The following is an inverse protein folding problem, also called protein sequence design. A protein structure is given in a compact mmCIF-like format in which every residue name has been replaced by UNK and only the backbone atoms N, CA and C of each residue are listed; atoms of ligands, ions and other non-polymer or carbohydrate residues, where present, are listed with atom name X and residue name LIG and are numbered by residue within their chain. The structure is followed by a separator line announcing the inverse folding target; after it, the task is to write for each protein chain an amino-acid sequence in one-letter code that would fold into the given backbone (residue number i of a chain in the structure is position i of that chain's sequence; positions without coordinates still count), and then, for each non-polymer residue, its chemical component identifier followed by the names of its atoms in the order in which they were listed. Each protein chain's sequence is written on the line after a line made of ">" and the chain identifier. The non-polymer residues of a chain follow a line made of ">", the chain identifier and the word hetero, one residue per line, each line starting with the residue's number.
data_IF_105780034791
#
_entry.id   IF_105780034791
#
_cell.length_a   1.000
_cell.length_b   1.000
_cell.length_c   1.000
_cell.angle_alpha   90.00
_cell.angle_beta   90.00
_cell.angle_gamma   90.00
#
_symmetry.space_group_name_H-M   'P 1'
#
loop_
_entity.id
_entity.type
_entity.pdbx_description
1 polymer ?
#
# COMPACT_ATOMS: atom_id res chain seq x y z
N UNK A 1 13.94 2.31 -16.24
CA UNK A 1 13.77 2.59 -14.59
C UNK A 1 12.06 3.05 -14.19
N UNK A 2 11.73 2.76 -13.13
CA UNK A 2 10.20 2.95 -13.22
C UNK A 2 10.18 3.72 -11.42
N UNK A 3 9.57 4.68 -11.17
CA UNK A 3 9.49 5.56 -10.57
C UNK A 3 7.72 4.97 -9.66
N UNK A 4 7.51 5.26 -8.61
CA UNK A 4 6.48 5.03 -7.83
C UNK A 4 5.61 6.24 -7.72
N UNK A 5 4.40 6.46 -7.42
CA UNK A 5 3.65 7.76 -7.18
C UNK A 5 4.21 8.28 -5.88
N UNK A 6 3.17 9.32 -5.97
CA UNK A 6 2.98 10.71 -4.08
C UNK A 6 2.09 9.71 -3.37
N UNK A 7 2.74 9.93 -2.02
CA UNK A 7 1.73 9.54 -1.13
C UNK A 7 0.35 10.14 -1.04
N UNK A 8 -0.82 8.78 -1.10
CA UNK A 8 -2.21 9.60 -0.56
C UNK A 8 -2.17 9.74 0.65
N UNK A 9 -1.90 10.68 1.55
CA UNK A 9 -2.32 10.99 2.50
C UNK A 9 -2.77 12.49 2.85
N UNK A 10 -3.36 12.49 4.39
CA UNK A 10 -3.55 14.00 4.94
C UNK A 10 -2.92 13.83 6.22
N UNK A 11 -2.84 15.38 7.13
CA UNK A 11 -2.80 15.29 8.01
C UNK A 11 -2.89 14.62 9.55
N UNK A 12 -4.17 14.37 9.40
CA UNK A 12 -4.51 13.61 9.85
C UNK A 12 -4.60 11.93 9.95
N UNK A 13 -3.64 11.75 9.25
CA UNK A 13 -3.65 10.22 9.04
C UNK A 13 -3.05 9.43 10.43
N UNK A 14 -3.77 8.03 10.49
CA UNK A 14 -2.77 7.42 11.68
C UNK A 14 -2.53 6.18 11.08
N UNK A 15 -3.04 5.56 10.06
CA UNK A 15 -2.48 4.09 9.42
C UNK A 15 -2.11 4.61 8.02
N UNK A 16 -0.57 4.32 7.70
CA UNK A 16 -0.24 4.26 6.59
C UNK A 16 -0.35 2.94 5.67
N UNK A 17 -0.86 2.62 4.91
CA UNK A 17 -0.56 1.24 3.85
C UNK A 17 0.73 1.36 3.03
N UNK A 18 1.52 0.40 2.89
CA UNK A 18 2.93 0.35 2.10
C UNK A 18 2.84 -0.79 1.34
N UNK A 19 2.91 -0.57 -0.48
CA UNK A 19 2.76 -1.71 -1.11
C UNK A 19 4.93 -1.53 -1.59
N UNK A 20 5.16 -2.47 -2.39
CA UNK A 20 6.14 -2.83 -2.79
C UNK A 20 6.57 -1.80 -3.44
N UNK A 21 5.73 -1.46 -4.99
CA UNK A 21 6.13 -0.67 -5.85
C UNK A 21 5.07 -1.31 -7.10
N UNK A 22 4.43 0.16 -7.61
CA UNK A 22 3.04 -0.24 -8.39
C UNK A 22 3.35 -0.91 -9.86
N UNK A 23 2.29 -1.73 -9.66
CA UNK A 23 2.00 -2.88 -11.02
C UNK A 23 2.10 -2.05 -12.39
N UNK A 24 2.50 -2.79 -13.82
CA UNK A 24 2.48 -2.32 -14.55
C UNK A 24 1.23 -2.02 -15.85
N UNK A 25 0.01 -2.09 -14.76
CA UNK A 25 -1.48 -1.15 -14.80
C UNK A 25 -1.43 -0.06 -14.28
N UNK A 26 -1.21 -0.49 -12.96
CA UNK A 26 -1.01 0.92 -12.24
C UNK A 26 -0.44 1.70 -12.90
N UNK A 27 0.85 1.93 -12.93
CA UNK A 27 1.65 2.73 -13.71
C UNK A 27 1.07 3.23 -14.99
N UNK A 28 0.46 2.43 -15.80
CA UNK A 28 0.02 2.60 -16.92
C UNK A 28 -0.81 4.03 -16.49
N UNK A 29 -1.62 3.56 -16.18
CA UNK A 29 -2.90 4.39 -15.35
C UNK A 29 -2.89 5.69 -14.54
N UNK A 30 -1.43 5.49 -13.81
CA UNK A 30 -1.36 6.52 -12.66
C UNK A 30 -2.11 6.23 -11.74
N UNK A 31 -2.76 4.77 -11.34
CA UNK A 31 -3.87 4.68 -10.08
C UNK A 31 -3.27 3.61 -9.34
N UNK A 32 -3.04 4.04 -8.01
CA UNK A 32 -2.97 2.97 -7.10
C UNK A 32 -3.53 1.36 -6.98
N UNK A 33 -3.40 -0.15 -7.35
CA UNK A 33 -3.74 -1.08 -7.53
C UNK A 33 -4.77 -0.80 -8.73
N UNK A 34 -4.63 -0.48 -9.60
CA UNK A 34 -5.39 0.00 -10.90
C UNK A 34 -5.64 -1.64 -11.35
N UNK A 35 -4.92 -2.62 -11.40
CA UNK A 35 -5.08 -4.29 -12.09
C UNK A 35 -6.65 -4.64 -11.31
N UNK A 36 -7.88 -4.99 -12.42
CA UNK A 36 -8.91 -5.53 -12.76
C UNK A 36 -8.61 -6.56 -11.39
N UNK A 37 -8.21 -7.72 -11.15
CA UNK A 37 -8.00 -8.69 -10.66
C UNK A 37 -6.79 -8.49 -9.03
N UNK A 38 -6.59 -7.04 -8.96
CA UNK A 38 -6.58 -6.97 -7.30
C UNK A 38 -6.91 -6.79 -6.85
N UNK A 39 -6.91 -7.27 -5.65
CA UNK A 39 -8.17 -7.15 -4.21
C UNK A 39 -8.16 -6.33 -3.55
N UNK A 40 -7.02 -4.98 -3.52
CA UNK A 40 -7.10 -4.10 -2.89
C UNK A 40 -7.90 -2.72 -2.56
N UNK A 41 -8.65 -2.62 -3.19
CA UNK A 41 -10.25 -1.99 -3.67
C UNK A 41 -11.28 -2.94 -3.10
N UNK A 42 -11.76 -4.01 -3.78
CA UNK A 42 -12.45 -4.75 -3.17
C UNK A 42 -12.38 -4.84 -1.37
N UNK A 43 -11.08 -5.06 -0.79
CA UNK A 43 -11.10 -5.13 0.51
C UNK A 43 -11.53 -4.10 1.15
N UNK A 44 -10.62 -3.00 0.87
CA UNK A 44 -10.67 -1.54 1.29
C UNK A 44 -12.50 -1.04 1.41
N UNK A 45 -12.99 -1.45 0.01
CA UNK A 45 -14.28 -0.97 0.28
C UNK A 45 -15.55 -1.73 0.68
N UNK A 46 -14.74 -2.87 1.47
CA UNK A 46 -16.02 -3.86 1.95
C UNK A 46 -15.44 -3.92 3.20
N UNK A 47 -14.35 -2.88 4.09
CA UNK A 47 -14.20 -2.80 5.33
C UNK A 47 -14.92 -1.56 5.88
N UNK A 48 -14.65 -0.61 5.06
CA UNK A 48 -15.31 0.68 5.31
C UNK A 48 -16.06 1.69 4.92
N UNK A 49 -16.66 0.71 3.39
CA UNK A 49 -17.49 1.66 2.43
C UNK A 49 -19.12 1.31 2.14
N UNK A 50 -19.35 -0.48 2.75
CA UNK A 50 -20.38 -1.04 2.88
C UNK A 50 -21.05 -0.78 1.10
N UNK A 51 -20.43 -0.31 0.21
CA UNK A 51 -20.74 -0.19 -1.30
C UNK A 51 -20.05 -0.19 -1.93
N UNK A 52 -19.94 -0.29 -3.68
CA UNK A 52 -19.55 -0.56 -4.62
C UNK A 52 -18.16 0.10 -5.14
N UNK A 53 -17.29 -0.32 -5.64
CA UNK A 53 -15.46 0.45 -5.62
C UNK A 53 -16.11 1.23 -6.53
N UNK A 54 -15.93 2.65 -6.74
CA UNK A 54 -16.04 3.32 -7.52
C UNK A 54 -15.28 3.43 -9.08
N UNK A 55 -15.56 3.78 -9.97
CA UNK A 55 -14.60 3.71 -11.37
C UNK A 55 -14.03 4.70 -11.25
N UNK A 56 -13.86 6.23 -11.11
CA UNK A 56 -12.90 7.15 -10.57
C UNK A 56 -11.44 6.93 -9.46
N UNK A 57 -10.83 6.91 -9.76
CA UNK A 57 -10.01 6.85 -8.64
C UNK A 57 -9.88 7.59 -7.49
N UNK A 58 -10.42 9.27 -8.13
CA UNK A 58 -10.66 10.12 -7.04
C UNK A 58 -11.07 9.73 -6.20
N UNK A 59 -12.47 9.17 -6.42
CA UNK A 59 -12.98 8.62 -5.45
C UNK A 59 -13.09 7.40 -4.32
N UNK A 60 -12.12 6.56 -4.94
CA UNK A 60 -11.88 5.31 -4.33
C UNK A 60 -10.91 5.97 -3.39
N UNK A 61 -9.81 7.24 -3.65
CA UNK A 61 -9.33 7.29 -2.49
C UNK A 61 -9.94 8.24 -1.50
N UNK A 62 -10.62 8.60 -1.31
CA UNK A 62 -12.12 9.17 -0.34
C UNK A 62 -12.21 8.38 0.96
N UNK A 63 -12.56 6.97 0.81
CA UNK A 63 -12.83 6.52 1.50
C UNK A 63 -11.45 6.03 2.64
N UNK A 64 -10.25 5.94 2.03
CA UNK A 64 -9.14 5.77 2.83
C UNK A 64 -9.09 6.92 3.60
N UNK A 65 -8.72 8.19 3.11
CA UNK A 65 -8.97 9.65 3.71
C UNK A 65 -9.99 9.59 4.82
N UNK A 66 -11.20 9.56 4.73
CA UNK A 66 -12.48 9.53 5.58
C UNK A 66 -12.19 8.87 6.58
N UNK A 67 -11.32 7.28 6.61
CA UNK A 67 -10.97 6.58 7.56
C UNK A 67 -9.77 7.27 7.90
N UNK A 68 -8.95 8.00 7.56
CA UNK A 68 -7.65 8.35 8.38
C UNK A 68 -6.33 7.76 7.89
N UNK A 69 -6.67 6.47 6.66
CA UNK A 69 -5.83 5.35 5.95
C UNK A 69 -5.06 6.77 4.86
N UNK A 70 -3.64 6.35 4.75
CA UNK A 70 -2.36 6.67 3.71
C UNK A 70 -2.58 5.27 2.71
N UNK A 71 -2.02 5.53 2.10
CA UNK A 71 -1.38 5.15 0.75
C UNK A 71 -0.02 5.23 -0.08
N UNK A 72 0.68 4.67 0.44
CA UNK A 72 2.18 4.66 -0.92
C UNK A 72 2.73 3.46 -0.77
N UNK A 73 4.10 3.45 -1.51
CA UNK A 73 5.25 2.22 -1.50
C UNK A 73 6.19 2.86 -0.85
N UNK A 74 7.03 1.55 -0.71
CA UNK A 74 8.35 1.48 -0.24
C UNK A 74 9.22 1.78 -0.95
N UNK A 75 9.40 2.08 -2.40
CA UNK A 75 10.21 1.82 -3.03
C UNK A 75 9.85 3.30 -3.85
N UNK A 76 10.93 3.94 -3.61
CA UNK A 76 10.81 5.34 -4.81
C UNK A 76 10.70 5.30 -6.37
N UNK A 77 12.27 4.48 -6.18
CA UNK A 77 12.26 3.87 -7.77
C UNK A 77 12.83 2.07 -8.05
N UNK A 78 12.62 1.37 -8.93
CA UNK A 78 13.05 0.41 -9.28
C UNK A 78 13.42 0.36 -10.56
N UNK A 79 14.90 -0.66 -11.03
CA UNK A 79 14.70 -1.81 -12.08
C UNK A 79 13.98 -3.03 -12.04
N UNK A 80 12.42 -2.89 -12.63
CA UNK A 80 12.11 -4.16 -12.88
C UNK A 80 11.44 -4.56 -14.68
N UNK A 81 11.50 -5.79 -14.76
CA UNK A 81 11.07 -6.86 -15.73
C UNK A 81 9.54 -7.39 -15.52
N UNK A 82 8.65 -6.60 -15.98
CA UNK A 82 7.50 -7.05 -15.84
C UNK A 82 6.76 -6.76 -14.50
N UNK A 83 6.07 -7.04 -13.50
CA UNK A 83 5.33 -6.47 -12.54
C UNK A 83 5.49 -7.75 -10.94
N UNK A 84 6.46 -8.41 -11.16
CA UNK A 84 6.78 -9.11 -9.87
C UNK A 84 8.17 -8.80 -9.03
N UNK A 85 7.50 -8.22 -8.01
CA UNK A 85 8.88 -7.72 -6.86
C UNK A 85 10.16 -8.67 -7.09
N UNK A 86 10.08 -10.30 -7.54
CA UNK A 86 11.60 -11.21 -7.81
C UNK A 86 12.26 -10.53 -8.27
N UNK A 87 11.81 -9.43 -9.59
CA UNK A 87 12.57 -8.81 -10.54
C UNK A 87 13.27 -7.68 -10.37
N UNK A 88 12.81 -7.12 -9.21
CA UNK A 88 13.23 -5.97 -8.45
C UNK A 88 14.70 -5.95 -8.46
N UNK A 89 15.80 -4.93 -9.09
CA UNK A 89 17.10 -4.56 -8.94
C UNK A 89 16.73 -2.84 -8.70
N UNK A 90 18.31 -2.79 -8.47
CA UNK A 90 18.86 -1.02 -8.81
C UNK A 90 17.45 -0.38 -7.94
N UNK A 91 17.07 -0.55 -6.81
CA UNK A 91 15.89 0.19 -6.34
C UNK A 91 16.70 1.21 -5.47
N UNK A 92 15.53 1.99 -4.81
CA UNK A 92 15.69 3.34 -3.23
C UNK A 92 14.28 3.35 -3.16
N UNK A 93 14.21 3.00 -1.75
CA UNK A 93 13.22 3.32 -0.89
C UNK A 93 12.80 4.94 -0.51
N UNK A 94 11.58 5.16 -0.67
CA UNK A 94 10.96 6.13 -0.72
C UNK A 94 11.52 6.85 0.73
N UNK A 95 11.31 8.47 0.67
CA UNK A 95 12.07 9.41 2.21
C UNK A 95 11.10 9.13 3.30
N UNK A 96 11.19 8.47 4.10
CA UNK A 96 9.57 7.83 5.06
C UNK A 96 10.54 8.49 6.21
N UNK A 97 11.74 9.23 6.53
CA UNK A 97 12.31 10.03 8.07
C UNK A 97 11.53 11.56 7.73
N UNK A 98 11.21 11.86 6.28
CA UNK A 98 10.69 13.28 5.91
C UNK A 98 9.08 12.94 6.05
N UNK A 99 9.05 11.55 5.73
CA UNK A 99 7.43 11.43 5.89
C UNK A 99 6.75 11.33 7.48
N UNK A 100 7.88 11.17 8.21
CA UNK A 100 6.90 11.16 10.08
C UNK A 100 7.27 12.00 10.55
N UNK A 101 8.39 12.90 10.22
CA UNK A 101 8.20 14.39 10.66
C UNK A 101 7.37 14.89 9.95
N UNK A 102 6.80 15.06 9.12
CA UNK A 102 5.67 16.16 8.41
C UNK A 102 3.92 15.37 9.04
N UNK A 103 3.72 14.00 9.13
CA UNK A 103 2.80 13.08 9.52
C UNK A 103 3.14 12.69 10.65
N UNK A 104 3.30 13.49 12.02
CA UNK A 104 3.32 12.88 12.98
C UNK A 104 2.36 11.47 14.22
N UNK A 105 1.00 11.82 13.41
CA UNK A 105 -0.05 11.08 13.48
C UNK A 105 0.24 9.59 12.93
N UNK A 106 0.76 9.27 11.78
CA UNK A 106 1.33 7.86 11.59
C UNK A 106 1.47 6.93 12.88
N UNK A 107 0.79 6.36 13.52
CA UNK A 107 1.19 5.39 14.21
C UNK A 107 0.91 3.76 13.87
N UNK A 108 0.43 3.53 12.92
CA UNK A 108 0.58 2.40 12.41
C UNK A 108 0.69 2.19 10.58
N UNK A 109 1.86 0.98 10.23
CA UNK A 109 2.19 0.69 8.90
C UNK A 109 1.89 -0.52 9.04
N UNK A 110 0.94 -0.63 7.40
CA UNK A 110 -0.07 -2.23 7.33
C UNK A 110 0.92 -2.11 6.20
N UNK A 111 1.76 -3.34 6.29
CA UNK A 111 2.54 -3.57 4.35
C UNK A 111 1.52 -4.59 3.77
N UNK A 112 1.22 -4.38 2.50
CA UNK A 112 0.60 -4.90 1.33
C UNK A 112 2.02 -6.22 1.20
N UNK A 113 2.03 -7.01 2.18
CA UNK A 113 3.16 -8.53 1.05
C UNK A 113 4.20 -8.29 1.83
N UNK A 114 5.08 -9.66 2.32
CA UNK A 114 5.96 -9.36 2.77
C UNK A 114 7.39 -9.08 2.31
N UNK A 115 7.47 -8.87 0.96
CA UNK A 115 8.21 -7.77 0.43
C UNK A 115 8.72 -6.25 1.04
N UNK A 116 7.34 -5.59 0.61
CA UNK A 116 7.93 -4.42 1.07
C UNK A 116 7.80 -3.92 2.93
N UNK A 117 7.38 -4.92 3.66
CA UNK A 117 7.65 -5.35 4.70
C UNK A 117 9.64 -5.02 5.00
N UNK A 118 9.81 -6.67 4.21
CA UNK A 118 11.39 -6.56 4.14
C UNK A 118 12.36 -5.42 3.52
N UNK A 119 11.72 -4.57 2.33
CA UNK A 119 12.59 -3.52 1.69
C UNK A 119 12.60 -2.22 3.22
N UNK A 120 11.40 -2.05 3.88
CA UNK A 120 11.33 -0.89 4.40
C UNK A 120 12.41 -1.56 5.67
N UNK A 121 12.48 -2.59 6.60
CA UNK A 121 13.15 -2.76 7.45
C UNK A 121 14.08 -2.69 7.77
N UNK A 122 15.11 -3.39 6.49
CA UNK A 122 16.24 -3.55 6.05
C UNK A 122 16.90 -1.78 5.73
N UNK A 123 16.14 -1.20 5.47
CA UNK A 123 16.51 0.11 5.40
C UNK A 123 16.43 1.13 6.12
N UNK A 124 15.44 0.87 7.03
CA UNK A 124 14.83 1.57 8.42
C UNK A 124 14.70 1.09 9.71
N UNK A 125 14.84 -0.09 10.25
CA UNK A 125 14.61 -0.57 10.85
C UNK A 125 13.15 -1.03 11.68
N UNK A 126 13.22 -0.80 13.20
CA UNK A 126 12.19 -0.56 13.70
C UNK A 126 12.17 0.98 13.99
N UNK A 127 10.74 1.85 14.05
CA UNK A 127 11.09 3.12 14.20
C UNK A 127 10.23 3.16 15.36
N UNK A 128 10.80 3.99 16.93
CA UNK A 128 9.48 3.81 17.63
C UNK A 128 8.78 4.51 17.91
N UNK A 129 7.25 3.99 18.52
CA UNK A 129 5.78 4.35 18.91
C UNK A 129 4.78 4.27 17.23
N UNK A 130 5.40 3.07 16.10
CA UNK A 130 5.09 2.59 15.17
C UNK A 130 4.84 1.30 15.31
N UNK A 131 3.85 0.55 15.42
CA UNK A 131 3.07 -0.73 15.17
C UNK A 131 2.88 -1.07 14.01
N UNK A 132 3.51 -1.97 13.75
CA UNK A 132 3.55 -2.83 12.32
C UNK A 132 2.51 -4.23 12.05
N UNK A 133 2.60 -4.20 10.70
CA UNK A 133 1.77 -5.32 10.30
C UNK A 133 1.64 -5.56 9.41
N UNK A 134 2.14 -7.14 8.73
CA UNK A 134 2.23 -7.61 7.32
C UNK A 134 1.23 -8.16 6.67
N UNK A 135 0.20 -7.75 5.89
CA UNK A 135 -0.98 -8.52 4.97
C UNK A 135 -0.55 -9.59 4.04
N UNK A 136 -0.90 -10.16 3.43
CA UNK A 136 -1.13 -11.22 2.45
C UNK A 136 -1.26 -10.13 1.25
N UNK A 137 -0.62 -10.25 0.24
CA UNK A 137 -0.43 -9.07 -0.76
C UNK A 137 -2.06 -9.33 -1.45
N UNK A 138 -2.12 -8.70 -1.68
CA UNK A 138 -3.32 -8.20 -3.06
C UNK A 138 -3.71 -8.48 -4.37
N UNK A 139 -1.82 -8.26 -4.47
CA UNK A 139 -1.90 -9.00 -6.39
C UNK A 139 -2.32 -10.06 -6.23
N UNK A 140 -2.87 -10.56 -7.74
CA UNK A 140 -3.26 -11.94 -8.30
C UNK A 140 -2.26 -12.83 -7.93
N UNK A 141 -0.77 -12.21 -7.75
CA UNK A 141 0.43 -13.81 -7.51
C UNK A 141 0.17 -13.99 -6.52
N UNK A 142 -0.57 -13.90 -5.46
CA UNK A 142 -0.49 -14.58 -4.01
C UNK A 142 -2.05 -14.93 -4.36
N UNK A 143 -1.91 -16.46 -4.25
CA UNK A 143 -3.09 -16.93 -4.75
C UNK A 143 -4.13 -17.64 -3.87
N UNK A 144 -4.00 -16.90 -2.08
CA UNK A 144 -5.02 -17.15 -1.41
C UNK A 144 -6.63 -16.28 -1.89
N UNK A 145 -7.48 -17.21 -1.36
CA UNK A 145 -8.82 -16.50 -1.91
C UNK A 145 -9.16 -15.26 -1.46
N UNK A 146 -9.93 -14.59 -1.76
CA UNK A 146 -10.80 -13.16 -1.48
C UNK A 146 -11.07 -13.21 -0.27
N UNK A 147 -11.49 -14.18 -0.29
CA UNK A 147 -12.42 -14.11 1.68
C UNK A 147 -11.53 -14.02 2.58
N UNK A 148 -10.47 -14.98 2.84
CA UNK A 148 -9.48 -15.26 3.28
C UNK A 148 -8.23 -13.78 3.39
N UNK A 149 -7.99 -13.11 2.36
CA UNK A 149 -7.48 -11.71 2.69
C UNK A 149 -8.28 -11.11 3.21
N UNK A 150 -9.34 -10.85 2.49
CA UNK A 150 -10.33 -9.60 3.28
C UNK A 150 -10.50 -9.98 5.13
N UNK A 151 -10.62 -11.94 5.44
CA UNK A 151 -10.38 -11.84 7.43
C UNK A 151 -9.48 -11.41 7.49
N UNK A 152 -8.62 -11.59 6.90
CA UNK A 152 -7.14 -11.06 7.85
C UNK A 152 -6.59 -9.52 8.06
N UNK A 153 -7.39 -9.12 6.59
CA UNK A 153 -7.17 -7.61 6.15
C UNK A 153 -8.07 -6.84 7.57
N UNK A 154 -9.41 -7.51 7.53
CA UNK A 154 -10.38 -6.62 8.32
C UNK A 154 -9.97 -7.00 10.13
N UNK A 155 -8.93 -7.33 10.32
CA UNK A 155 -8.29 -7.64 12.28
C UNK A 155 -7.40 -6.78 11.97
N UNK A 156 -6.91 -6.25 11.33
CA UNK A 156 -5.65 -5.21 11.20
C UNK A 156 -6.83 -3.64 11.14
N UNK A 157 -7.18 -3.26 10.11
CA UNK A 157 -7.72 -2.12 10.42
C UNK A 157 -9.37 -2.15 9.88
N UNK A 158 -9.58 -3.00 11.20
CA UNK A 158 -11.08 -1.99 11.98
C UNK A 158 -10.81 -2.57 13.78
#
# INVERSE_FOLDING_TARGET
>A
MISSFRPIIENDTEILILGTMPGATSLARQEYYAYKRNHFWPIIYNLFGNETVPKLFEEKIKILLKNKVGLWDVLEYCERKGSLDIHIKNHKENDFDTLFQEFPLIKKIVFNGKESHKYFLRKFGQIQGITYYVMPSTSPANTMSFENKLKIWSEFLK
#
